data_IF_724621011719
#
_entry.id   IF_724621011719
#
_cell.length_a   1.000
_cell.length_b   1.000
_cell.length_c   1.000
_cell.angle_alpha   90.00
_cell.angle_beta   90.00
_cell.angle_gamma   90.00
#
_symmetry.space_group_name_H-M   'P 1'
#
loop_
_entity.id
_entity.type
_entity.pdbx_description
1 polymer ?
#
# COMPACT_ATOMS: atom_id res chain seq x y z
N UNK A 1 -44.99 -4.51 42.72
CA UNK A 1 -44.33 -5.30 41.24
C UNK A 1 -43.91 -4.82 40.80
N UNK A 2 -42.74 -4.06 40.26
CA UNK A 2 -42.14 -3.57 39.21
C UNK A 2 -40.74 -2.82 39.41
N UNK A 3 -39.60 -4.52 39.47
CA UNK A 3 -38.42 -4.31 39.33
C UNK A 3 -37.64 -5.51 38.75
N UNK A 4 -38.22 -6.07 38.30
CA UNK A 4 -37.46 -7.72 37.86
C UNK A 4 -37.14 -7.36 36.50
N UNK A 5 -37.69 -6.56 35.61
CA UNK A 5 -37.78 -6.70 33.90
C UNK A 5 -36.42 -5.92 33.51
N UNK A 6 -35.53 -5.24 34.17
CA UNK A 6 -34.47 -4.52 33.99
C UNK A 6 -32.98 -5.48 33.77
N UNK A 7 -33.15 -6.00 34.56
CA UNK A 7 -31.39 -7.02 34.58
C UNK A 7 -31.84 -7.76 33.44
N UNK A 8 -33.15 -8.39 33.25
CA UNK A 8 -32.60 -9.47 31.89
C UNK A 8 -32.15 -8.96 31.09
N UNK A 9 -32.56 -7.83 30.27
CA UNK A 9 -31.86 -6.92 28.92
C UNK A 9 -30.43 -6.83 29.08
N UNK A 10 -29.76 -6.36 29.96
CA UNK A 10 -28.41 -5.90 30.22
C UNK A 10 -27.60 -7.31 30.00
N UNK A 11 -27.88 -8.43 30.53
CA UNK A 11 -27.39 -9.79 30.27
C UNK A 11 -27.40 -9.85 29.14
N UNK A 12 -28.48 -10.23 28.04
CA UNK A 12 -28.18 -10.33 26.51
C UNK A 12 -27.84 -9.27 25.60
N UNK A 13 -27.18 -8.28 26.00
CA UNK A 13 -26.00 -7.23 25.33
C UNK A 13 -24.66 -7.93 25.91
N UNK A 14 -24.28 -8.94 26.99
CA UNK A 14 -22.77 -9.00 27.65
C UNK A 14 -23.08 -10.82 26.59
N UNK A 15 -24.03 -11.39 26.68
CA UNK A 15 -23.82 -12.70 26.15
C UNK A 15 -23.49 -12.99 23.95
N UNK A 16 -23.71 -12.12 23.90
CA UNK A 16 -23.22 -11.76 22.37
C UNK A 16 -22.06 -11.60 21.88
N UNK A 17 -21.38 -11.09 22.86
CA UNK A 17 -19.57 -11.09 22.77
C UNK A 17 -18.71 -12.15 22.86
N UNK A 18 -19.06 -12.86 23.33
CA UNK A 18 -18.22 -14.23 23.77
C UNK A 18 -17.57 -14.85 22.55
N UNK A 19 -18.64 -15.77 21.44
CA UNK A 19 -18.18 -16.57 20.75
C UNK A 19 -17.59 -15.91 19.73
N UNK A 20 -17.27 -15.03 18.96
CA UNK A 20 -16.10 -14.80 18.06
C UNK A 20 -14.77 -14.43 18.86
N UNK A 21 -14.90 -14.22 20.07
CA UNK A 21 -13.18 -13.96 20.48
C UNK A 21 -12.84 -15.04 20.99
N UNK A 22 -13.34 -16.22 21.51
CA UNK A 22 -12.82 -17.63 21.41
C UNK A 22 -12.34 -18.03 20.10
N UNK A 23 -13.01 -18.15 19.25
CA UNK A 23 -12.33 -18.65 17.97
C UNK A 23 -10.84 -17.18 17.13
N UNK A 24 -11.25 -16.37 17.56
CA UNK A 24 -9.89 -15.59 17.33
C UNK A 24 -8.78 -15.11 18.64
N UNK A 25 -8.79 -15.92 19.72
CA UNK A 25 -7.91 -16.12 20.54
C UNK A 25 -7.45 -17.70 20.26
N UNK A 26 -7.82 -18.57 19.92
CA UNK A 26 -7.38 -19.96 19.89
C UNK A 26 -6.77 -19.13 18.14
N UNK A 27 -6.64 -18.61 17.51
CA UNK A 27 -6.05 -18.19 16.26
C UNK A 27 -4.93 -17.39 16.37
N UNK A 28 -4.82 -16.27 17.56
CA UNK A 28 -3.68 -15.95 17.80
C UNK A 28 -2.68 -17.05 18.29
N UNK A 29 -2.97 -17.64 19.04
CA UNK A 29 -2.39 -18.82 19.69
C UNK A 29 -1.65 -19.46 18.41
N UNK A 30 -1.89 -19.90 17.85
CA UNK A 30 -1.96 -20.82 16.34
C UNK A 30 -0.29 -19.67 15.78
N UNK A 31 -1.38 -18.67 15.53
CA UNK A 31 -0.34 -17.74 14.49
C UNK A 31 0.98 -17.39 15.25
N UNK A 32 0.74 -17.06 16.97
CA UNK A 32 2.24 -17.38 17.32
C UNK A 32 2.95 -18.40 17.07
N UNK A 33 2.87 -19.53 16.87
CA UNK A 33 3.66 -20.54 16.61
C UNK A 33 3.95 -20.58 15.31
N UNK A 34 3.94 -19.25 14.70
CA UNK A 34 4.77 -19.50 13.24
C UNK A 34 6.10 -18.86 13.60
N UNK A 35 6.07 -18.43 14.87
CA UNK A 35 7.31 -17.44 15.22
C UNK A 35 8.29 -18.32 15.78
N UNK A 36 9.62 -17.80 15.78
CA UNK A 36 10.51 -19.22 16.23
C UNK A 36 10.65 -17.64 17.57
N UNK A 37 11.02 -18.45 18.50
CA UNK A 37 11.41 -17.82 19.94
C UNK A 37 12.64 -16.69 19.92
N UNK A 38 13.46 -16.45 19.12
CA UNK A 38 14.46 -15.36 18.80
C UNK A 38 13.79 -14.36 18.44
N UNK A 39 12.46 -14.76 17.38
CA UNK A 39 11.63 -13.52 16.59
C UNK A 39 10.59 -12.54 17.55
N UNK A 40 9.84 -14.00 18.58
CA UNK A 40 9.39 -13.05 19.25
C UNK A 40 9.69 -12.54 20.33
N UNK A 41 10.73 -12.80 20.99
CA UNK A 41 11.88 -12.41 21.89
C UNK A 41 12.40 -10.65 21.54
N UNK A 42 12.75 -10.01 20.22
CA UNK A 42 12.54 -9.15 19.68
C UNK A 42 11.30 -8.70 19.66
N UNK A 43 10.49 -9.65 18.99
CA UNK A 43 9.33 -8.58 18.65
C UNK A 43 8.32 -7.83 19.89
N UNK A 44 8.67 -8.57 20.99
CA UNK A 44 8.06 -7.73 22.53
C UNK A 44 8.67 -6.84 22.72
N UNK A 45 10.07 -6.65 22.70
CA UNK A 45 10.78 -5.75 23.36
C UNK A 45 10.85 -4.45 22.04
N UNK A 46 9.87 -4.42 20.85
CA UNK A 46 10.17 -3.30 20.25
C UNK A 46 8.79 -2.71 20.89
N UNK A 47 8.63 -0.85 20.23
CA UNK A 47 7.10 -0.80 20.56
C UNK A 47 6.06 -1.06 19.69
N UNK A 48 4.88 -0.93 20.30
CA UNK A 48 3.78 -1.63 19.51
C UNK A 48 3.50 -1.23 17.39
N UNK A 49 4.40 0.18 17.35
CA UNK A 49 4.26 0.98 16.36
C UNK A 49 5.11 0.19 15.19
N UNK A 50 6.26 -0.46 15.66
CA UNK A 50 7.30 -0.90 14.97
C UNK A 50 7.76 -2.50 15.07
N UNK A 51 7.10 -2.83 15.86
CA UNK A 51 7.22 -4.36 16.44
C UNK A 51 6.77 -5.52 14.69
N UNK A 52 5.22 -4.86 14.50
CA UNK A 52 4.93 -5.76 13.54
C UNK A 52 5.56 -5.28 12.48
N UNK A 53 6.15 -4.34 12.13
CA UNK A 53 7.06 -3.76 11.01
C UNK A 53 7.84 -5.06 10.71
N UNK A 54 8.92 -4.71 11.82
CA UNK A 54 10.48 -5.61 12.23
C UNK A 54 9.96 -7.14 11.90
N UNK A 55 8.75 -8.06 12.33
CA UNK A 55 8.57 -9.00 11.94
C UNK A 55 7.95 -9.42 10.67
N UNK A 56 7.51 -8.40 9.65
CA UNK A 56 7.24 -8.26 8.24
C UNK A 56 8.45 -8.69 7.49
N UNK A 57 9.56 -7.53 7.36
CA UNK A 57 10.33 -7.13 7.16
C UNK A 57 11.91 -8.20 7.33
N UNK A 58 11.82 -8.83 8.64
CA UNK A 58 12.77 -10.20 9.09
C UNK A 58 12.62 -11.64 8.53
N UNK A 59 11.42 -11.19 7.95
CA UNK A 59 10.68 -12.77 6.86
C UNK A 59 10.39 -12.17 5.32
N UNK A 60 11.10 -13.01 4.90
CA UNK A 60 10.92 -13.32 3.46
C UNK A 60 9.65 -14.43 3.02
N UNK A 61 8.97 -14.80 4.33
CA UNK A 61 7.95 -15.71 3.82
C UNK A 61 6.65 -14.94 4.52
N UNK A 62 5.78 -14.93 3.56
CA UNK A 62 4.26 -15.10 3.12
C UNK A 62 3.52 -15.76 3.98
N UNK A 63 2.51 -14.69 5.18
CA UNK A 63 1.97 -15.12 6.04
C UNK A 63 0.61 -15.89 5.80
N UNK A 64 0.51 -15.37 4.09
CA UNK A 64 -0.97 -16.48 3.93
C UNK A 64 -1.03 -17.40 3.95
N UNK A 65 -0.02 -18.25 3.96
CA UNK A 65 0.09 -19.89 4.46
C UNK A 65 -0.54 -20.48 5.26
N UNK A 66 -0.48 -19.49 6.46
CA UNK A 66 -1.91 -19.65 7.91
C UNK A 66 -3.34 -19.41 7.30
N UNK A 67 -3.38 -18.31 6.56
CA UNK A 67 -4.88 -18.00 6.24
C UNK A 67 -5.26 -19.30 4.87
N UNK A 68 -4.50 -19.32 4.41
CA UNK A 68 -4.95 -20.47 3.16
C UNK A 68 -4.86 -21.74 3.55
N UNK A 69 -3.81 -22.29 4.36
CA UNK A 69 -3.42 -23.73 4.16
C UNK A 69 -4.51 -24.17 5.82
N UNK A 70 -4.27 -23.62 7.21
CA UNK A 70 -4.27 -23.80 8.71
C UNK A 70 -5.75 -23.48 8.51
N UNK A 71 -6.32 -24.69 9.16
CA UNK A 71 -7.99 -24.97 9.48
C UNK A 71 -8.26 -23.66 10.35
N UNK A 72 -7.81 -23.51 11.16
CA UNK A 72 -7.84 -21.88 12.16
C UNK A 72 -7.53 -20.86 11.64
N UNK A 73 -6.85 -20.76 10.50
CA UNK A 73 -6.36 -19.85 10.17
C UNK A 73 -7.63 -19.76 8.78
N UNK A 74 -7.78 -20.66 8.05
CA UNK A 74 -8.95 -20.17 7.41
C UNK A 74 -10.30 -19.72 8.06
N UNK A 75 -10.44 -20.31 9.16
CA UNK A 75 -11.56 -19.55 9.93
C UNK A 75 -11.08 -18.41 10.37
N UNK A 76 -10.15 -17.29 10.59
CA UNK A 76 -9.39 -16.14 10.72
C UNK A 76 -9.88 -15.58 9.39
N UNK A 77 -9.16 -16.03 8.51
CA UNK A 77 -9.91 -15.29 7.40
C UNK A 77 -10.81 -14.91 7.23
N UNK A 78 -11.75 -16.21 7.21
CA UNK A 78 -13.18 -15.84 7.10
C UNK A 78 -13.81 -14.83 7.65
N UNK A 79 -13.26 -14.73 9.20
CA UNK A 79 -13.62 -13.70 10.03
C UNK A 79 -13.39 -12.11 9.69
N UNK A 80 -12.29 -12.27 8.87
CA UNK A 80 -11.99 -10.63 8.71
C UNK A 80 -12.80 -10.64 7.24
N UNK A 81 -12.87 -11.12 6.24
CA UNK A 81 -13.53 -11.13 5.10
C UNK A 81 -15.25 -10.78 4.84
N UNK A 82 -15.32 -11.25 6.07
CA UNK A 82 -16.67 -10.91 6.66
C UNK A 82 -17.09 -9.32 7.39
N UNK A 83 -15.47 -8.97 7.77
CA UNK A 83 -15.90 -7.50 7.83
C UNK A 83 -14.44 -7.15 6.70
N UNK A 84 -14.88 -7.42 5.50
CA UNK A 84 -14.44 -6.68 4.80
C UNK A 84 -12.70 -6.04 4.78
N UNK A 85 -12.26 -7.34 5.50
CA UNK A 85 -10.63 -7.29 5.17
C UNK A 85 -10.45 -8.36 4.19
N UNK A 86 -9.96 -8.24 3.42
CA UNK A 86 -9.87 -9.33 2.01
C UNK A 86 -8.17 -9.68 1.91
N UNK A 87 -7.75 -8.55 2.17
CA UNK A 87 -6.07 -8.65 2.16
C UNK A 87 -5.24 -9.50 3.21
N UNK A 88 -4.08 -10.52 2.60
CA UNK A 88 -3.66 -10.88 3.71
C UNK A 88 -2.69 -10.31 4.46
N UNK A 89 -2.40 -9.12 3.99
CA UNK A 89 -1.11 -8.13 4.55
C UNK A 89 -2.08 -7.64 5.82
N UNK A 90 -2.83 -6.99 5.78
CA UNK A 90 -4.08 -6.34 6.91
C UNK A 90 -4.66 -6.89 7.56
N UNK A 91 -4.96 -8.51 7.19
CA UNK A 91 -5.24 -9.69 8.65
C UNK A 91 -3.99 -9.72 9.12
N UNK A 92 -3.06 -10.05 8.63
CA UNK A 92 -1.84 -10.10 9.35
C UNK A 92 -1.48 -8.96 10.24
N UNK A 93 -1.27 -7.90 9.85
CA UNK A 93 -0.78 -6.49 10.83
C UNK A 93 -2.31 -6.83 11.70
N UNK A 94 -3.05 -6.76 11.64
CA UNK A 94 -4.22 -7.15 13.09
C UNK A 94 -3.86 -8.22 13.88
N UNK A 95 -3.77 -9.16 13.62
CA UNK A 95 -2.81 -10.51 14.25
C UNK A 95 -1.53 -10.13 15.32
N UNK A 96 -0.88 -9.21 14.36
CA UNK A 96 0.37 -8.87 14.98
C UNK A 96 0.55 -8.02 15.93
N UNK A 97 -0.62 -6.88 15.56
CA UNK A 97 -0.97 -6.05 16.98
C UNK A 97 -1.89 -6.59 17.90
N UNK A 98 -2.91 -7.22 17.57
CA UNK A 98 -3.18 -8.25 18.97
C UNK A 98 -2.54 -9.13 19.35
N UNK A 99 -1.70 -9.75 19.17
CA UNK A 99 -0.53 -10.58 19.73
C UNK A 99 0.63 -9.68 20.25
N UNK A 100 0.99 -8.34 20.06
CA UNK A 100 1.61 -7.58 20.62
C UNK A 100 0.83 -6.97 22.09
N UNK A 101 0.23 -6.82 21.88
CA UNK A 101 -0.76 -6.46 22.80
C UNK A 101 -1.28 -7.58 24.28
N UNK A 102 -1.41 -8.92 23.73
CA UNK A 102 -1.57 -10.06 24.43
C UNK A 102 -0.05 -10.21 25.18
N UNK A 103 0.90 -9.68 24.62
CA UNK A 103 2.35 -10.07 25.38
C UNK A 103 2.35 -9.09 26.72
N UNK A 104 1.84 -7.70 26.32
CA UNK A 104 1.47 -6.62 27.33
C UNK A 104 0.34 -6.57 28.27
N UNK A 105 -0.55 -7.25 28.20
CA UNK A 105 -1.32 -7.79 28.94
C UNK A 105 -2.76 -6.32 28.62
N UNK A 106 -2.77 -5.96 27.68
CA UNK A 106 -3.37 -4.57 26.80
C UNK A 106 -4.67 -5.73 26.18
N UNK A 107 -5.75 -4.26 26.20
CA UNK A 107 -7.05 -5.01 25.55
C UNK A 107 -6.90 -4.71 24.24
N UNK A 108 -6.85 -5.92 23.02
CA UNK A 108 -6.91 -5.91 21.94
C UNK A 108 -7.48 -5.29 20.97
N UNK A 109 -8.53 -4.23 21.61
CA UNK A 109 -9.28 -3.36 20.70
C UNK A 109 -9.59 -3.80 18.77
N UNK A 110 -10.21 -4.81 19.21
CA UNK A 110 -10.07 -5.88 17.55
C UNK A 110 -11.41 -5.21 17.04
N UNK A 111 -12.11 -4.72 16.99
CA UNK A 111 -13.21 -4.07 16.56
C UNK A 111 -13.04 -2.67 16.34
N UNK A 112 -11.74 -1.44 16.32
CA UNK A 112 -11.12 -0.21 16.72
C UNK A 112 -10.12 -0.63 15.24
N UNK A 113 -9.50 -1.83 15.79
CA UNK A 113 -8.28 -2.10 14.17
C UNK A 113 -8.76 -2.55 13.24
N UNK A 114 -10.05 -3.01 13.15
CA UNK A 114 -10.60 -3.80 12.06
C UNK A 114 -11.52 -2.57 11.29
N UNK A 115 -11.63 -1.65 11.84
CA UNK A 115 -12.03 0.10 11.39
C UNK A 115 -10.88 0.69 10.39
N UNK A 116 -9.74 0.98 11.40
CA UNK A 116 -9.04 1.59 11.06
C UNK A 116 -8.31 0.90 9.35
N UNK A 117 -8.34 0.04 9.98
CA UNK A 117 -7.62 -1.22 8.68
C UNK A 117 -8.65 -0.98 7.61
N UNK A 118 -9.83 -1.26 7.67
CA UNK A 118 -10.65 -0.88 6.59
C UNK A 118 -10.51 0.36 5.85
N UNK A 119 -10.67 1.73 6.89
CA UNK A 119 -10.12 3.09 6.40
C UNK A 119 -8.92 3.03 5.49
N UNK A 120 -7.90 2.20 5.82
CA UNK A 120 -6.77 2.08 5.18
C UNK A 120 -6.60 1.07 3.75
N UNK A 121 -7.59 0.28 3.95
CA UNK A 121 -7.60 -0.74 2.77
C UNK A 121 -8.69 -0.42 1.54
N UNK A 122 -9.93 0.83 1.72
CA UNK A 122 -10.37 1.21 1.34
C UNK A 122 -9.79 2.67 -0.04
N UNK A 123 -9.10 2.91 1.32
CA UNK A 123 -8.14 4.21 0.27
C UNK A 123 -6.87 3.60 -0.67
N UNK A 124 -6.67 2.41 -0.10
CA UNK A 124 -5.48 1.96 -0.72
C UNK A 124 -5.76 0.96 -2.19
N UNK A 125 -7.44 0.56 -2.02
CA UNK A 125 -8.16 0.29 -3.04
C UNK A 125 -8.46 0.86 -3.82
N UNK A 126 -8.81 2.45 -3.47
CA UNK A 126 -9.12 3.37 -4.10
C UNK A 126 -7.91 3.76 -5.29
N UNK A 127 -7.30 3.90 -4.37
CA UNK A 127 -5.67 4.50 -5.20
C UNK A 127 -5.17 3.70 -6.05
N UNK A 128 -5.25 2.19 -6.22
CA UNK A 128 -5.02 1.34 -7.03
C UNK A 128 -5.80 1.06 -8.06
N UNK A 129 -7.27 1.53 -8.14
CA UNK A 129 -7.89 1.34 -9.16
C UNK A 129 -7.86 2.79 -10.00
N UNK A 130 -7.43 4.04 -9.29
CA UNK A 130 -7.61 5.30 -9.99
C UNK A 130 -5.67 4.92 -10.83
N UNK A 131 -5.12 4.52 -10.43
CA UNK A 131 -4.19 4.39 -10.72
C UNK A 131 -3.70 3.44 -12.20
N UNK A 132 -5.00 2.39 -12.27
CA UNK A 132 -5.13 1.16 -13.41
C UNK A 132 -6.27 1.81 -14.25
N UNK A 133 -6.87 2.55 -13.88
CA UNK A 133 -8.06 3.65 -14.47
C UNK A 133 -6.76 4.91 -15.42
N UNK A 134 -6.25 5.67 -14.91
CA UNK A 134 -5.01 6.60 -15.47
C UNK A 134 -4.08 6.05 -16.26
N UNK A 135 -3.93 4.68 -15.93
CA UNK A 135 -2.71 3.59 -16.60
C UNK A 135 -3.03 3.92 -17.90
N UNK A 136 -4.33 3.14 -17.98
CA UNK A 136 -4.88 2.44 -19.45
C UNK A 136 -5.27 3.90 -20.43
N UNK A 137 -5.97 4.94 -19.63
CA UNK A 137 -6.11 6.41 -20.16
C UNK A 137 -5.06 6.82 -20.56
N UNK A 138 -3.73 7.12 -20.06
CA UNK A 138 -2.25 7.27 -20.31
C UNK A 138 -1.74 6.56 -22.07
N UNK A 139 -1.68 5.21 -21.90
CA UNK A 139 -1.76 4.24 -22.75
C UNK A 139 -2.54 4.61 -23.79
N UNK A 140 -3.72 4.96 -23.92
CA UNK A 140 -4.57 5.13 -25.14
C UNK A 140 -4.36 6.58 -25.42
N UNK A 141 -3.99 7.69 -24.79
CA UNK A 141 -3.83 8.85 -25.51
C UNK A 141 -2.70 9.28 -25.73
N UNK A 142 -1.32 8.23 -25.50
CA UNK A 142 0.04 8.45 -26.13
C UNK A 142 0.33 6.96 -27.27
N UNK A 143 1.21 7.69 -28.51
CA UNK A 143 1.72 6.89 -29.86
C UNK A 143 3.17 7.04 -29.46
N UNK A 144 3.30 5.81 -30.35
CA UNK A 144 4.57 6.04 -30.61
C UNK A 144 5.34 7.38 -31.55
N UNK A 145 5.94 7.74 -31.13
CA UNK A 145 6.76 9.01 -31.90
C UNK A 145 6.18 10.50 -31.31
N UNK A 146 4.85 10.22 -30.43
CA UNK A 146 5.23 11.30 -29.50
C UNK A 146 5.70 11.87 -29.01
N UNK A 147 5.93 13.02 -28.76
CA UNK A 147 6.92 14.08 -27.56
C UNK A 147 6.40 14.24 -26.22
N UNK A 148 6.97 13.87 -25.72
CA UNK A 148 6.61 13.84 -24.11
C UNK A 148 7.44 15.06 -23.11
N UNK A 149 6.94 15.87 -22.60
CA UNK A 149 7.26 16.94 -21.48
C UNK A 149 7.26 16.85 -20.19
N UNK A 150 7.78 15.97 -19.55
CA UNK A 150 7.60 15.75 -18.29
C UNK A 150 8.26 16.55 -17.01
N UNK A 151 7.74 16.85 -16.65
CA UNK A 151 8.39 17.47 -14.69
C UNK A 151 8.05 16.61 -14.05
N UNK A 152 9.38 16.19 -13.32
CA UNK A 152 9.35 14.92 -12.39
C UNK A 152 9.98 15.76 -10.87
N UNK A 153 9.48 15.45 -9.76
CA UNK A 153 10.44 15.31 -8.81
C UNK A 153 11.58 14.46 -8.56
N UNK A 154 12.93 14.95 -7.89
CA UNK A 154 13.43 14.67 -7.62
C UNK A 154 14.36 14.48 -6.02
N UNK A 155 15.12 13.76 -5.79
CA UNK A 155 16.04 13.55 -4.09
C UNK A 155 16.94 13.17 -4.81
N UNK A 156 17.75 13.48 -4.15
CA UNK A 156 19.20 13.57 -4.57
C UNK A 156 19.86 12.91 -6.01
N UNK A 157 19.32 13.22 -7.00
CA UNK A 157 19.63 13.09 -8.26
C UNK A 157 18.55 11.76 -8.46
N UNK A 158 17.45 11.37 -8.06
CA UNK A 158 16.63 10.40 -7.69
C UNK A 158 15.40 10.55 -8.03
N UNK A 159 14.53 10.04 -9.12
CA UNK A 159 13.34 10.19 -9.06
C UNK A 159 12.47 9.71 -7.92
N UNK A 160 11.77 10.76 -7.37
CA UNK A 160 10.72 10.34 -6.15
C UNK A 160 9.24 10.00 -6.84
N UNK A 161 8.78 8.54 -6.15
CA UNK A 161 7.61 8.09 -6.62
C UNK A 161 6.07 8.41 -5.75
N UNK A 162 5.04 9.24 -6.18
CA UNK A 162 4.27 9.69 -5.77
C UNK A 162 3.18 8.26 -5.56
N UNK A 163 3.21 7.57 -4.19
CA UNK A 163 2.52 6.80 -4.14
C UNK A 163 0.71 6.85 -3.95
N UNK A 164 0.17 7.87 -4.07
CA UNK A 164 -1.27 7.88 -4.65
C UNK A 164 -1.87 9.10 -5.57
N UNK A 165 -2.48 9.18 -5.98
CA UNK A 165 -3.51 10.54 -6.92
C UNK A 165 -3.25 11.82 -5.90
N UNK A 166 -3.39 11.49 -5.04
CA UNK A 166 -3.66 12.54 -3.75
C UNK A 166 -2.76 12.56 -2.59
N UNK A 167 -1.44 12.26 -3.05
CA UNK A 167 -0.29 12.87 -2.24
C UNK A 167 -0.14 14.56 -2.70
N UNK A 168 -0.55 15.50 -2.34
CA UNK A 168 0.06 16.66 -2.42
C UNK A 168 1.59 16.87 -2.26
N UNK A 169 2.64 16.83 -3.29
CA UNK A 169 3.68 17.36 -3.38
C UNK A 169 3.99 18.30 -2.74
N UNK A 170 4.27 18.80 -1.71
CA UNK A 170 5.09 19.87 -1.26
C UNK A 170 6.29 20.63 -1.70
N UNK A 171 5.74 21.31 -2.78
CA UNK A 171 6.48 21.64 -3.80
C UNK A 171 7.78 22.26 -2.66
N UNK A 172 8.05 22.83 -1.72
CA UNK A 172 9.11 23.19 -1.12
C UNK A 172 10.39 22.41 -0.43
N UNK A 173 10.10 20.87 -0.53
CA UNK A 173 11.20 19.98 -0.31
C UNK A 173 12.03 19.17 -1.48
N UNK A 174 11.80 19.31 -3.13
CA UNK A 174 12.18 18.94 -3.63
C UNK A 174 12.93 19.33 -4.80
N UNK A 175 13.59 18.70 -5.54
CA UNK A 175 13.63 19.72 -6.80
C UNK A 175 12.90 19.21 -7.84
N UNK A 176 12.42 19.82 -8.93
CA UNK A 176 12.10 19.85 -9.87
C UNK A 176 12.74 19.49 -11.71
N UNK A 177 12.67 18.11 -11.92
CA UNK A 177 13.27 18.06 -13.43
C UNK A 177 12.34 18.56 -14.62
N UNK A 178 13.06 19.08 -15.73
CA UNK A 178 11.90 18.95 -16.70
C UNK A 178 13.16 18.60 -17.85
N UNK A 179 12.32 17.16 -18.13
CA UNK A 179 12.59 16.29 -19.00
C UNK A 179 11.50 15.93 -20.47
N UNK A 180 12.44 15.77 -21.64
CA UNK A 180 11.60 15.69 -22.99
C UNK A 180 11.99 14.60 -23.67
N UNK A 181 11.23 13.71 -24.58
CA UNK A 181 11.77 12.57 -25.08
C UNK A 181 10.48 12.23 -25.99
N UNK A 182 11.13 11.78 -26.78
CA UNK A 182 10.44 11.19 -28.01
C UNK A 182 10.29 9.66 -27.65
N UNK A 183 8.62 9.22 -27.55
CA UNK A 183 8.28 7.41 -27.13
C UNK A 183 8.61 6.68 -28.37
N UNK A 184 9.55 5.59 -27.90
CA UNK A 184 10.00 4.85 -28.95
C UNK A 184 9.55 3.67 -28.56
N UNK A 185 8.94 3.17 -27.26
CA UNK A 185 8.17 2.01 -27.17
C UNK A 185 6.82 2.21 -25.76
N UNK A 186 5.81 1.43 -25.96
CA UNK A 186 5.13 1.85 -24.83
C UNK A 186 4.53 0.53 -24.11
N UNK A 187 4.44 0.30 -22.98
CA UNK A 187 3.52 -0.76 -22.18
C UNK A 187 2.68 -0.47 -21.52
N UNK A 188 1.69 -1.45 -20.66
CA UNK A 188 1.02 -1.05 -19.87
C UNK A 188 1.58 -2.67 -18.91
N UNK A 189 2.07 -2.46 -17.78
CA UNK A 189 2.55 -3.91 -17.23
C UNK A 189 1.20 -4.49 -16.33
N UNK A 190 0.04 -5.35 -17.46
CA UNK A 190 -0.80 -5.62 -17.34
C UNK A 190 -1.45 -5.91 -15.41
N UNK A 191 -0.50 -5.95 -15.01
CA UNK A 191 -0.81 -6.37 -13.08
C UNK A 191 -0.28 -5.28 -12.49
N UNK A 192 0.25 -4.21 -12.93
CA UNK A 192 0.99 -3.77 -11.92
C UNK A 192 0.28 -2.01 -11.86
N UNK A 193 -0.51 -1.47 -12.05
CA UNK A 193 -1.47 -0.18 -11.90
C UNK A 193 -0.50 0.93 -12.56
N UNK A 194 0.61 0.58 -13.51
CA UNK A 194 1.21 1.47 -14.14
C UNK A 194 1.24 1.39 -15.71
N UNK A 195 1.61 2.88 -15.96
CA UNK A 195 1.56 2.97 -17.85
C UNK A 195 3.18 3.37 -17.97
N UNK A 196 4.19 2.74 -18.57
CA UNK A 196 5.62 2.98 -18.67
C UNK A 196 5.62 2.92 -20.08
N UNK A 197 6.27 4.08 -20.68
CA UNK A 197 7.13 4.47 -21.72
C UNK A 197 8.31 4.66 -21.58
N UNK A 198 9.39 3.79 -22.87
CA UNK A 198 10.75 4.12 -23.18
C UNK A 198 10.74 5.48 -24.41
N UNK A 199 11.18 6.76 -23.57
CA UNK A 199 11.29 7.69 -24.43
C UNK A 199 13.01 7.88 -25.07
N UNK A 200 13.06 8.13 -26.45
CA UNK A 200 14.74 8.67 -26.42
C UNK A 200 14.89 10.21 -26.07
N UNK A 201 15.63 10.50 -25.21
CA UNK A 201 15.74 12.20 -24.72
C UNK A 201 16.24 13.02 -26.15
N UNK A 202 15.52 13.81 -25.82
CA UNK A 202 15.73 15.35 -26.29
C UNK A 202 16.56 16.32 -25.38
N UNK A 203 15.78 16.47 -24.32
CA UNK A 203 15.75 17.59 -23.25
C UNK A 203 16.19 16.88 -21.55
N UNK A 204 17.08 17.32 -21.71
CA UNK A 204 17.23 17.20 -19.68
C UNK A 204 17.77 18.29 -18.98
N UNK A 205 17.17 19.12 -18.30
CA UNK A 205 17.35 20.75 -17.34
C UNK A 205 18.43 20.30 -16.55
N UNK A 206 19.19 18.66 -15.58
CA UNK A 206 20.37 18.98 -15.35
C UNK A 206 20.94 18.02 -16.13
N UNK A 207 22.64 18.24 -15.39
CA UNK A 207 23.64 17.81 -16.36
C UNK A 207 23.83 16.16 -15.79
N UNK A 208 23.63 15.43 -14.78
CA UNK A 208 23.93 14.51 -14.12
C UNK A 208 22.11 14.04 -13.57
N UNK A 209 22.02 13.07 -14.38
CA UNK A 209 20.97 12.28 -13.82
C UNK A 209 20.75 10.52 -13.94
N UNK A 210 20.38 10.34 -12.50
CA UNK A 210 20.51 8.71 -12.43
C UNK A 210 19.05 8.44 -11.96
N UNK A 211 18.18 7.67 -13.31
CA UNK A 211 17.08 6.71 -13.27
C UNK A 211 17.68 5.82 -12.37
N UNK A 212 16.48 5.21 -11.60
CA UNK A 212 16.33 4.43 -10.17
C UNK A 212 17.06 3.05 -10.67
N UNK A 213 17.36 2.77 -11.58
CA UNK A 213 17.58 1.44 -12.79
C UNK A 213 18.88 1.41 -13.18
N UNK A 214 19.42 2.55 -12.97
CA UNK A 214 20.73 2.64 -13.59
C UNK A 214 21.87 3.08 -12.43
N UNK A 215 23.28 2.45 -12.37
CA UNK A 215 23.94 3.05 -12.21
C UNK A 215 24.72 4.09 -12.77
N UNK A 216 24.69 4.78 -13.76
CA UNK A 216 25.12 5.10 -14.88
C UNK A 216 24.40 6.92 -15.35
N UNK A 217 25.17 7.63 -15.28
CA UNK A 217 24.03 9.33 -16.09
C UNK A 217 23.86 8.97 -17.13
N UNK A 218 22.43 9.33 -17.28
CA UNK A 218 21.96 9.65 -18.34
C UNK A 218 21.69 10.85 -19.57
N UNK A 219 21.93 10.88 -20.77
CA UNK A 219 21.96 12.06 -21.56
C UNK A 219 21.23 11.83 -22.49
N UNK A 220 21.50 13.20 -23.56
CA UNK A 220 20.50 13.49 -24.59
C UNK A 220 21.04 12.67 -25.71
N UNK A 221 19.84 11.76 -25.88
CA UNK A 221 20.05 10.81 -27.30
C UNK A 221 20.00 9.70 -26.15
N UNK A 222 20.02 9.20 -25.11
CA UNK A 222 20.04 8.44 -24.91
C UNK A 222 18.26 7.56 -24.59
N UNK A 223 18.57 6.37 -24.53
CA UNK A 223 16.75 6.08 -24.12
C UNK A 223 16.72 5.51 -22.59
N UNK A 224 15.65 6.10 -21.84
CA UNK A 224 15.42 5.34 -20.80
C UNK A 224 13.63 5.13 -20.44
N UNK A 225 13.44 4.52 -19.68
CA UNK A 225 11.91 4.51 -19.07
C UNK A 225 11.59 5.17 -18.15
N UNK A 226 10.17 5.65 -18.47
CA UNK A 226 9.25 6.74 -17.57
C UNK A 226 8.00 6.16 -16.92
N UNK A 227 7.94 5.95 -15.81
CA UNK A 227 6.35 5.78 -15.58
C UNK A 227 5.80 6.67 -15.46
N UNK A 228 4.52 7.18 -16.13
CA UNK A 228 4.44 8.36 -16.72
C UNK A 228 2.73 8.43 -15.32
N UNK A 229 2.40 7.36 -14.67
CA UNK A 229 1.04 7.73 -13.69
C UNK A 229 2.31 8.62 -12.82
N UNK A 230 3.34 8.87 -12.35
CA UNK A 230 4.28 9.99 -11.39
C UNK A 230 4.63 11.09 -11.83
N UNK A 231 4.43 11.29 -13.22
CA UNK A 231 4.64 12.52 -13.43
C UNK A 231 3.85 14.00 -13.74
N UNK A 232 4.05 15.20 -13.89
CA UNK A 232 3.33 16.31 -14.00
C UNK A 232 3.28 16.30 -15.63
N UNK A 233 2.73 16.42 -15.99
CA UNK A 233 2.52 16.75 -17.95
C UNK A 233 2.32 17.97 -17.54
N UNK A 234 3.17 18.62 -18.73
CA UNK A 234 3.16 20.39 -18.71
C UNK A 234 1.76 20.14 -20.14
N UNK A 235 0.75 19.93 -19.39
CA UNK A 235 -0.44 20.03 -20.72
C UNK A 235 -0.55 21.18 -22.20
N UNK A 236 -0.10 22.25 -21.17
CA UNK A 236 -0.14 23.58 -22.41
C UNK A 236 0.70 23.70 -23.78
N UNK A 237 1.22 22.79 -23.57
CA UNK A 237 1.42 21.73 -25.19
C UNK A 237 1.19 21.39 -26.17
N UNK A 238 0.11 19.96 -25.16
CA UNK A 238 -0.50 19.10 -26.28
C UNK A 238 -2.18 19.32 -25.93
N UNK A 239 -3.31 20.20 -26.11
CA UNK A 239 -4.24 20.33 -26.63
C UNK A 239 -5.01 20.41 -24.79
N UNK A 240 -5.90 21.40 -24.87
CA UNK A 240 -6.80 21.98 -23.88
C UNK A 240 -7.62 21.10 -22.91
N UNK A 241 -6.94 20.12 -22.20
CA UNK A 241 -7.99 19.65 -21.04
C UNK A 241 -7.55 20.00 -19.68
N UNK A 242 -8.42 21.18 -18.91
CA UNK A 242 -7.91 20.98 -17.30
C UNK A 242 -8.69 19.52 -16.77
N UNK A 243 -7.88 19.15 -16.04
CA UNK A 243 -8.60 18.27 -14.85
C UNK A 243 -8.77 18.98 -13.80
N UNK A 244 -10.45 19.40 -14.02
CA UNK A 244 -10.93 20.10 -12.64
C UNK A 244 -10.52 19.39 -11.56
N UNK A 245 -10.52 19.62 -10.79
CA UNK A 245 -10.83 19.06 -9.19
C UNK A 245 -12.05 19.02 -8.81
#
# INVERSE_FOLDING_TARGET
MKLFLGIGLLLFLFVRCSKNNDEFENGLIKFEKYFSKKELDTFKNNQEETAYITIKEGKNKSYESFFRNDSIGKKISYFFQKNRIEDFSFMTDIMLICLHRKYHEKPYKLDELIEEKKWEYNDFYYCEKKRKEKAQYLFNLFKLKDTLHLIQPIKEGHIFDINCPNTFINKNDEELINLSGIIVDKEVILDSLYFTCRIKLINLSIKKFYPMDRNETITVGDTMTVNLNNVFFDYSKHRNFMFSY
#
